data_IF_729931978954
#
_entry.id   IF_729931978954
#
_cell.length_a   1.000
_cell.length_b   1.000
_cell.length_c   1.000
_cell.angle_alpha   90.00
_cell.angle_beta   90.00
_cell.angle_gamma   90.00
#
_symmetry.space_group_name_H-M   'P 1'
#
loop_
_entity.id
_entity.type
_entity.pdbx_description
1 polymer ?
#
# COMPACT_ATOMS: atom_id res chain seq x y z
N UNK A 1 8.74 -25.75 4.93
CA UNK A 1 8.40 -24.44 4.39
C UNK A 1 7.79 -23.27 6.04
N UNK A 2 8.92 -22.06 6.25
CA UNK A 2 8.37 -22.14 7.79
C UNK A 2 7.20 -21.41 7.51
N UNK A 3 5.95 -21.70 8.08
CA UNK A 3 4.88 -21.33 9.12
C UNK A 3 4.21 -19.77 8.63
N UNK A 4 4.20 -19.37 7.36
CA UNK A 4 3.63 -18.46 6.98
C UNK A 4 4.07 -16.82 7.73
N UNK A 5 5.65 -16.99 8.18
CA UNK A 5 6.87 -15.88 8.77
C UNK A 5 7.16 -15.37 7.60
N UNK A 6 7.03 -14.19 7.38
CA UNK A 6 7.84 -13.25 6.17
C UNK A 6 8.58 -12.27 6.97
N UNK A 7 9.89 -11.66 5.94
CA UNK A 7 10.21 -10.47 6.67
C UNK A 7 10.91 -9.54 5.41
N UNK A 8 10.11 -8.21 6.22
CA UNK A 8 10.82 -7.17 5.12
C UNK A 8 11.94 -5.99 5.99
N UNK A 9 11.90 -5.02 5.39
CA UNK A 9 13.02 -4.02 5.60
C UNK A 9 12.15 -2.71 4.79
N UNK A 10 12.37 -1.84 5.82
CA UNK A 10 12.42 -0.63 5.53
C UNK A 10 13.56 0.42 6.08
N UNK A 11 13.75 1.50 5.18
CA UNK A 11 15.42 1.93 5.18
C UNK A 11 14.99 3.73 5.08
N UNK A 12 16.05 4.21 5.73
CA UNK A 12 15.55 5.72 6.45
C UNK A 12 16.09 6.29 5.38
N UNK A 13 16.99 5.73 4.65
CA UNK A 13 17.28 6.85 3.04
C UNK A 13 16.33 7.17 2.03
N UNK A 14 15.02 6.10 2.01
CA UNK A 14 13.95 6.32 0.89
C UNK A 14 12.92 7.20 1.44
N UNK A 15 12.56 8.15 1.18
CA UNK A 15 11.28 8.83 1.53
C UNK A 15 9.97 7.73 1.22
N UNK A 16 9.65 7.29 0.57
CA UNK A 16 8.72 6.15 0.79
C UNK A 16 8.65 5.45 2.50
N UNK A 17 9.98 4.62 2.34
CA UNK A 17 9.86 3.67 3.19
C UNK A 17 9.87 4.71 4.96
N UNK A 18 10.40 6.52 5.00
CA UNK A 18 10.64 6.96 5.65
C UNK A 18 8.91 7.03 6.12
N UNK A 19 8.22 7.29 4.96
CA UNK A 19 6.39 7.88 5.01
C UNK A 19 5.80 6.70 5.65
N UNK A 20 6.35 5.19 5.27
CA UNK A 20 5.87 4.11 6.11
C UNK A 20 5.58 3.87 7.31
N UNK A 21 7.07 4.32 8.03
CA UNK A 21 7.81 4.33 9.01
C UNK A 21 6.64 4.67 9.99
N UNK A 22 6.67 6.51 9.20
CA UNK A 22 5.51 7.55 10.10
C UNK A 22 4.39 7.04 10.37
N UNK A 23 3.63 6.86 9.05
CA UNK A 23 2.43 5.73 9.21
C UNK A 23 2.06 4.88 10.19
N UNK A 24 3.23 3.80 10.36
CA UNK A 24 2.96 2.78 11.40
C UNK A 24 3.28 3.30 12.59
N UNK A 25 3.66 4.16 12.36
CA UNK A 25 4.10 4.84 14.18
C UNK A 25 2.85 5.93 14.62
N UNK A 26 1.77 6.06 13.81
CA UNK A 26 0.57 6.68 14.62
C UNK A 26 -0.21 5.69 15.27
N UNK A 27 0.52 4.37 14.59
CA UNK A 27 -0.57 3.18 15.43
C UNK A 27 0.01 2.91 16.56
N UNK A 28 -0.75 3.00 17.66
CA UNK A 28 -0.26 1.90 18.81
C UNK A 28 0.11 0.69 18.88
N UNK A 29 1.38 0.26 19.49
CA UNK A 29 2.21 -0.74 19.34
C UNK A 29 1.71 -2.31 19.67
N UNK A 30 -0.12 -2.37 20.16
CA UNK A 30 -0.01 -4.02 20.39
C UNK A 30 -1.00 -4.05 18.93
N UNK A 31 -1.00 -2.74 18.09
CA UNK A 31 -2.19 -3.42 17.00
C UNK A 31 -1.61 -2.60 15.66
N UNK A 32 -0.29 -2.41 15.61
CA UNK A 32 0.54 -2.26 14.19
C UNK A 32 0.59 -4.08 13.54
N UNK A 33 0.74 -4.71 14.29
CA UNK A 33 0.90 -6.13 13.63
C UNK A 33 -0.16 -6.23 12.64
N UNK A 34 -1.33 -5.85 13.24
CA UNK A 34 -2.84 -6.36 12.47
C UNK A 34 -2.90 -5.52 11.63
N UNK A 35 -2.57 -4.18 11.91
CA UNK A 35 -2.56 -2.56 10.96
C UNK A 35 -1.90 -3.20 9.39
N UNK A 36 -0.36 -4.10 9.85
CA UNK A 36 0.66 -4.00 8.69
C UNK A 36 0.00 -5.51 8.11
N UNK A 37 -0.67 -6.50 8.60
CA UNK A 37 -0.82 -7.67 7.95
C UNK A 37 -2.70 -7.29 7.28
N UNK A 38 -3.02 -6.38 7.67
CA UNK A 38 -4.11 -5.43 6.67
C UNK A 38 -3.67 -4.58 5.46
N UNK A 39 -3.14 -3.97 5.65
CA UNK A 39 -2.20 -3.31 4.25
C UNK A 39 -1.47 -4.26 3.62
N UNK A 40 -1.01 -5.23 4.06
CA UNK A 40 -0.70 -6.38 3.19
C UNK A 40 -0.98 -6.93 2.45
N UNK A 41 -2.60 -7.18 2.98
CA UNK A 41 -3.50 -7.93 2.30
C UNK A 41 -4.02 -6.69 1.43
N UNK A 42 -4.39 -5.74 1.44
CA UNK A 42 -5.17 -5.06 0.69
C UNK A 42 -4.09 -4.69 -0.47
N UNK A 43 -2.78 -4.42 -0.25
CA UNK A 43 -1.55 -4.59 -1.29
C UNK A 43 -1.84 -5.87 -2.02
N UNK A 44 -2.19 -6.48 -1.46
CA UNK A 44 -1.96 -8.35 -2.84
C UNK A 44 -3.63 -7.77 -3.39
N UNK A 45 -4.45 -7.74 -2.54
CA UNK A 45 -5.74 -7.45 -3.66
C UNK A 45 -5.55 -6.29 -5.35
N UNK A 46 -4.48 -5.13 -4.52
CA UNK A 46 -4.18 -4.53 -5.53
C UNK A 46 -3.28 -5.29 -6.73
N UNK A 47 -2.40 -6.20 -6.01
CA UNK A 47 -1.36 -7.00 -7.19
C UNK A 47 -1.93 -7.77 -8.05
N UNK A 48 -3.35 -8.28 -7.56
CA UNK A 48 -4.17 -9.35 -7.78
C UNK A 48 -5.14 -8.19 -9.68
N UNK A 49 -5.28 -7.25 -9.09
CA UNK A 49 -5.67 -6.70 -10.12
C UNK A 49 -4.82 -6.27 -10.79
N UNK A 50 -3.81 -5.44 -10.70
CA UNK A 50 -2.52 -5.57 -11.54
C UNK A 50 -1.08 -5.47 -11.30
N UNK A 51 -0.25 -6.65 -11.72
CA UNK A 51 1.30 -6.59 -10.90
C UNK A 51 1.98 -5.17 -10.56
N UNK A 52 1.84 -4.44 -11.70
CA UNK A 52 2.20 -2.77 -11.93
C UNK A 52 2.11 -2.11 -10.43
N UNK A 53 0.73 -1.80 -10.10
CA UNK A 53 0.76 -1.29 -9.11
C UNK A 53 0.92 -1.75 -7.57
N UNK A 54 1.62 -2.39 -7.08
CA UNK A 54 2.20 -2.33 -6.40
C UNK A 54 3.70 -1.79 -6.28
N UNK A 55 4.18 -1.86 -7.85
CA UNK A 55 5.54 -1.34 -7.88
C UNK A 55 5.37 0.14 -8.08
N UNK A 56 4.31 0.62 -8.72
CA UNK A 56 4.00 2.17 -9.05
C UNK A 56 3.08 3.24 -7.77
N UNK A 57 2.20 2.46 -6.78
CA UNK A 57 1.69 3.21 -6.03
C UNK A 57 2.97 3.92 -4.88
N UNK A 58 4.02 2.82 -4.87
CA UNK A 58 5.27 3.43 -3.90
C UNK A 58 5.62 4.74 -4.39
N UNK A 59 6.03 4.55 -5.56
CA UNK A 59 6.87 5.98 -6.41
C UNK A 59 5.96 7.18 -5.95
N UNK A 60 4.82 6.96 -5.37
CA UNK A 60 4.03 8.53 -5.67
C UNK A 60 3.59 8.55 -4.18
N UNK A 61 3.75 7.06 -3.27
CA UNK A 61 3.70 7.61 -1.60
C UNK A 61 5.17 7.47 -1.12
N UNK A 62 5.03 9.19 -1.14
CA UNK A 62 6.33 9.92 -0.03
C UNK A 62 5.32 10.87 0.72
N UNK A 63 4.49 10.23 1.70
CA UNK A 63 3.87 11.12 2.42
C UNK A 63 2.66 11.95 1.91
N UNK A 64 2.51 11.92 0.14
CA UNK A 64 1.80 13.39 -0.61
C UNK A 64 0.91 12.05 -1.63
N UNK A 65 0.49 11.13 -0.99
CA UNK A 65 -0.37 10.28 -2.17
C UNK A 65 -1.95 10.83 -1.95
N UNK A 66 -2.38 11.65 -3.12
CA UNK A 66 -3.35 11.80 -2.81
C UNK A 66 -4.92 10.77 -3.85
N UNK A 67 -5.74 10.99 -3.07
CA UNK A 67 -7.04 10.48 -4.14
C UNK A 67 -6.55 10.66 -5.70
N UNK A 68 -6.57 12.18 -6.36
CA UNK A 68 -5.98 12.18 -7.55
C UNK A 68 -5.11 11.11 -7.94
N UNK A 69 -4.10 11.37 -7.47
CA UNK A 69 -2.87 10.79 -7.68
C UNK A 69 -2.91 9.15 -8.26
N UNK A 70 -3.46 8.53 -7.16
CA UNK A 70 -3.88 7.29 -7.22
C UNK A 70 -4.96 7.04 -8.61
N UNK A 71 -6.12 8.07 -8.45
CA UNK A 71 -6.79 7.91 -9.72
C UNK A 71 -5.68 7.61 -11.39
N UNK A 72 -5.10 9.14 -11.32
CA UNK A 72 -3.86 9.09 -12.77
C UNK A 72 -3.20 7.57 -12.59
N UNK A 73 -2.66 7.09 -11.21
CA UNK A 73 -1.82 5.90 -11.51
C UNK A 73 -2.85 4.42 -12.15
N UNK A 74 -4.04 4.47 -11.61
CA UNK A 74 -4.74 3.59 -12.25
C UNK A 74 -5.71 3.99 -13.57
N UNK A 75 -5.84 5.04 -13.59
CA UNK A 75 -5.70 5.01 -15.58
C UNK A 75 -4.82 4.99 -16.27
N UNK A 76 -3.46 5.33 -16.11
CA UNK A 76 -2.10 5.07 -16.54
C UNK A 76 -2.07 3.63 -16.70
N UNK A 77 -2.76 2.29 -15.93
CA UNK A 77 -2.35 0.95 -16.16
C UNK A 77 -3.19 0.35 -16.82
N UNK A 78 -4.44 0.99 -16.49
CA UNK A 78 -5.91 0.41 -16.90
C UNK A 78 -6.41 1.28 -18.47
N UNK A 79 -5.50 2.08 -18.98
CA UNK A 79 -5.51 2.85 -20.07
C UNK A 79 -7.23 3.80 -19.89
N UNK A 80 -7.62 4.18 -19.13
CA UNK A 80 -8.80 4.47 -19.23
C UNK A 80 -8.72 5.92 -18.84
N UNK A 81 -8.58 6.41 -19.94
CA UNK A 81 -7.51 7.75 -19.81
C UNK A 81 -8.86 8.69 -19.33
N UNK A 82 -10.48 8.71 -19.80
CA UNK A 82 -11.42 9.21 -19.49
C UNK A 82 -12.06 9.14 -17.67
N UNK A 83 -11.41 8.66 -16.98
CA UNK A 83 -11.37 8.21 -15.51
C UNK A 83 -10.65 9.91 -15.05
N UNK A 84 -9.44 10.35 -15.69
CA UNK A 84 -8.78 11.63 -15.54
C UNK A 84 -9.93 12.72 -15.64
N UNK A 85 -11.07 12.64 -16.45
CA UNK A 85 -11.80 14.48 -16.99
C UNK A 85 -12.55 14.50 -15.53
N UNK A 86 -12.67 15.14 -14.76
CA UNK A 86 -13.15 16.08 -13.68
C UNK A 86 -12.42 15.67 -12.59
N UNK A 87 -11.28 15.39 -12.46
CA UNK A 87 -10.27 15.16 -11.56
C UNK A 87 -10.38 16.78 -10.42
N UNK A 88 -10.42 17.11 -9.36
CA UNK A 88 -9.97 18.33 -8.62
C UNK A 88 -8.68 18.44 -9.22
N UNK A 89 -8.58 20.39 -9.39
CA UNK A 89 -7.49 20.28 -9.33
C UNK A 89 -6.87 20.36 -8.04
N UNK A 90 -5.29 19.52 -8.01
CA UNK A 90 -5.22 19.60 -6.32
C UNK A 90 -3.87 20.99 -5.98
N UNK A 91 -4.10 21.25 -5.44
CA UNK A 91 -2.87 22.55 -5.49
C UNK A 91 -1.64 21.96 -5.06
N UNK A 92 -0.20 21.96 -6.08
CA UNK A 92 0.39 21.55 -6.04
C UNK A 92 1.17 21.56 -4.61
N UNK A 93 1.28 20.59 -3.56
CA UNK A 93 0.97 20.45 -2.58
C UNK A 93 2.88 20.64 -2.49
N UNK A 94 3.10 22.17 -1.73
CA UNK A 94 4.48 22.79 -1.93
C UNK A 94 5.43 21.73 -1.25
N UNK A 95 6.32 21.42 -1.92
CA UNK A 95 7.12 20.49 -1.53
C UNK A 95 7.32 20.87 -0.21
N UNK A 96 6.73 19.71 0.78
CA UNK A 96 7.10 19.37 2.47
C UNK A 96 8.29 18.63 2.20
N UNK A 97 9.08 19.86 2.19
CA UNK A 97 10.29 19.06 2.83
C UNK A 97 10.85 18.63 3.78
N UNK A 98 10.51 17.47 4.41
CA UNK A 98 10.39 16.93 5.48
C UNK A 98 12.63 17.42 5.26
N UNK A 99 12.85 17.91 6.48
CA UNK A 99 13.90 18.20 6.93
C UNK A 99 14.81 16.93 6.96
N UNK A 100 15.60 17.10 6.12
CA UNK A 100 16.42 15.50 5.74
C UNK A 100 17.76 16.24 6.95
N UNK A 101 17.37 15.87 8.11
CA UNK A 101 18.50 16.11 9.02
C UNK A 101 19.66 15.30 8.59
N UNK A 102 21.09 15.39 8.15
CA UNK A 102 21.98 15.00 7.30
C UNK A 102 22.74 14.13 8.24
N UNK A 103 22.08 13.66 9.77
CA UNK A 103 23.08 12.77 10.67
C UNK A 103 21.77 11.97 10.73
N UNK A 104 20.71 11.64 10.05
CA UNK A 104 20.07 10.51 10.35
C UNK A 104 21.25 9.53 10.14
N UNK A 105 21.53 8.40 10.80
CA UNK A 105 22.29 7.51 11.06
C UNK A 105 21.53 6.65 9.98
N UNK A 106 22.29 5.54 9.11
CA UNK A 106 21.70 4.43 7.97
C UNK A 106 20.95 3.34 9.07
N UNK A 107 19.98 3.99 9.28
CA UNK A 107 19.01 2.35 10.02
C UNK A 107 18.03 1.76 9.26
N UNK A 108 18.25 0.53 8.93
CA UNK A 108 17.52 -0.36 7.96
C UNK A 108 16.58 -1.23 9.43
N UNK A 109 15.30 -0.91 9.35
CA UNK A 109 14.60 -1.56 10.08
C UNK A 109 13.78 -2.65 9.37
N UNK A 110 14.23 -3.82 10.39
CA UNK A 110 13.70 -5.40 10.08
C UNK A 110 12.41 -5.57 10.87
N UNK A 111 11.24 -5.64 9.93
CA UNK A 111 9.82 -6.05 10.68
C UNK A 111 9.64 -7.34 10.58
N UNK A 112 9.08 -8.34 10.92
CA UNK A 112 8.49 -9.48 11.14
C UNK A 112 6.96 -9.64 11.04
N UNK A 113 6.64 -10.63 10.43
CA UNK A 113 5.26 -10.68 9.88
C UNK A 113 4.68 -11.96 10.09
N UNK A 114 3.95 -12.67 10.91
CA UNK A 114 3.24 -13.59 10.59
C UNK A 114 2.25 -13.38 10.31
N UNK A 115 1.33 -14.42 9.08
CA UNK A 115 0.35 -14.05 8.32
C UNK A 115 -0.50 -15.16 8.76
N UNK A 116 -1.48 -14.43 9.00
CA UNK A 116 -2.77 -15.57 9.80
C UNK A 116 -3.27 -16.52 9.08
N UNK A 117 -3.73 -17.99 9.15
CA UNK A 117 -4.45 -18.86 8.57
C UNK A 117 -6.33 -18.30 8.60
N UNK A 118 -5.84 -17.58 7.24
CA UNK A 118 -7.38 -17.00 7.02
C UNK A 118 -6.76 -16.83 5.21
N UNK A 119 -7.95 -16.38 4.99
CA UNK A 119 -8.21 -15.92 3.49
C UNK A 119 -7.49 -14.52 3.07
N UNK A 120 -7.10 -13.84 3.94
CA UNK A 120 -6.24 -12.22 3.96
C UNK A 120 -4.81 -13.43 3.57
N UNK A 121 -4.65 -13.84 4.94
CA UNK A 121 -3.18 -14.35 4.85
C UNK A 121 -2.57 -15.06 3.54
N UNK A 122 -3.65 -16.55 3.75
CA UNK A 122 -3.97 -17.44 2.00
C UNK A 122 -3.48 -16.18 0.92
N UNK A 123 -4.25 -15.61 0.57
CA UNK A 123 -4.15 -14.17 -0.83
C UNK A 123 -2.95 -13.89 -0.58
N UNK A 124 -2.05 -13.36 0.72
CA UNK A 124 -0.57 -12.45 0.30
C UNK A 124 0.24 -13.55 0.55
N UNK A 125 0.17 -14.94 1.05
CA UNK A 125 0.85 -16.18 0.94
C UNK A 125 0.81 -16.44 -0.76
N UNK A 126 -0.05 -16.81 -1.68
CA UNK A 126 -0.51 -16.19 -2.71
C UNK A 126 0.49 -15.75 -3.47
N UNK A 127 0.22 -14.75 -3.41
CA UNK A 127 1.13 -13.75 -4.11
C UNK A 127 2.62 -13.93 -4.27
N UNK A 128 3.05 -14.52 -2.64
CA UNK A 128 4.06 -14.04 -2.11
C UNK A 128 5.02 -15.10 -3.18
N UNK A 129 4.10 -16.49 -3.23
CA UNK A 129 4.76 -17.74 -3.54
C UNK A 129 5.51 -17.74 -4.58
N UNK A 130 4.20 -16.68 -5.88
CA UNK A 130 4.32 -16.73 -7.42
C UNK A 130 5.89 -15.55 -7.42
N UNK A 131 6.49 -15.18 -6.82
CA UNK A 131 7.44 -14.34 -6.72
C UNK A 131 8.77 -15.21 -5.49
N UNK A 132 9.67 -15.05 -6.82
CA UNK A 132 11.45 -15.83 -6.38
C UNK A 132 11.64 -15.68 -4.83
N UNK A 133 12.17 -16.40 -4.30
CA UNK A 133 12.29 -16.52 -2.80
C UNK A 133 13.33 -15.42 -2.03
N UNK A 134 14.29 -14.67 -3.31
CA UNK A 134 15.07 -13.15 -3.34
C UNK A 134 14.37 -12.40 -3.36
N UNK A 135 13.14 -11.94 -4.25
CA UNK A 135 12.39 -11.22 -4.23
C UNK A 135 11.20 -10.87 -3.51
N UNK A 136 10.98 -11.84 -2.72
CA UNK A 136 9.54 -11.67 -1.70
C UNK A 136 9.67 -10.86 -0.85
N UNK A 137 10.73 -11.10 0.08
CA UNK A 137 11.01 -8.93 0.69
C UNK A 137 10.48 -7.88 0.07
N UNK A 138 11.31 -7.77 -1.01
CA UNK A 138 10.49 -6.95 -1.83
C UNK A 138 8.81 -6.86 -2.16
N UNK A 139 8.65 -7.62 -2.63
CA UNK A 139 7.57 -7.35 -2.94
C UNK A 139 6.59 -7.29 -1.62
N UNK A 140 7.19 -8.22 -0.38
CA UNK A 140 6.01 -7.53 0.56
C UNK A 140 6.28 -6.31 0.97
N UNK A 141 7.50 -5.96 1.14
CA UNK A 141 7.25 -4.21 1.37
C UNK A 141 6.55 -3.53 0.21
N UNK A 142 6.76 -3.81 -0.95
CA UNK A 142 5.72 -3.14 -2.41
C UNK A 142 4.32 -3.24 -1.51
N UNK A 143 3.77 -4.52 -0.91
CA UNK A 143 2.50 -4.41 -1.03
C UNK A 143 2.20 -3.57 0.45
N UNK A 144 3.03 -4.16 1.47
CA UNK A 144 2.31 -3.15 2.70
C UNK A 144 2.40 -1.73 2.48
N UNK A 145 3.61 -1.00 1.65
CA UNK A 145 3.85 0.38 0.90
C UNK A 145 2.06 0.75 0.74
N UNK A 146 2.13 -0.20 -0.72
CA UNK A 146 0.87 0.14 -1.00
C UNK A 146 -0.44 0.14 -0.03
N UNK A 147 -0.50 -1.10 0.79
CA UNK A 147 -1.74 -0.53 1.47
C UNK A 147 -1.89 0.74 2.89
N UNK A 148 -0.74 0.80 2.87
CA UNK A 148 -0.27 2.17 3.91
C UNK A 148 -0.49 3.52 2.65
N UNK A 149 0.12 3.66 1.15
CA UNK A 149 -0.77 4.33 0.92
C UNK A 149 -1.84 4.38 0.68
N UNK A 150 -2.90 3.19 0.61
CA UNK A 150 -3.79 3.32 0.63
C UNK A 150 -4.80 4.01 1.77
N UNK A 151 -4.30 3.54 2.88
CA UNK A 151 -4.74 4.31 4.72
C UNK A 151 -4.31 5.57 4.46
N UNK A 152 -3.33 6.26 4.09
CA UNK A 152 -3.38 7.54 3.97
C UNK A 152 -4.36 8.46 3.19
N UNK A 153 -4.78 7.90 2.23
CA UNK A 153 -5.45 8.43 1.00
C UNK A 153 -7.22 8.04 1.77
N UNK A 154 -7.25 7.31 1.98
CA UNK A 154 -8.67 6.55 2.87
C UNK A 154 -8.64 5.44 3.93
N UNK A 155 -8.63 5.98 5.32
CA UNK A 155 -8.42 5.29 5.92
C UNK A 155 -9.20 3.72 5.59
N UNK A 156 -10.02 3.71 5.90
CA UNK A 156 -11.20 2.09 6.20
C UNK A 156 -10.72 1.76 4.54
N UNK A 157 -10.19 2.06 3.36
CA UNK A 157 -9.91 0.77 2.15
C UNK A 157 -9.22 0.05 2.35
N UNK A 158 -8.33 0.11 3.36
CA UNK A 158 -7.43 -1.46 3.38
C UNK A 158 -8.12 -2.49 4.08
N UNK A 159 -8.72 -1.99 5.13
CA UNK A 159 -9.52 -3.06 5.69
C UNK A 159 -10.62 -3.42 5.39
N UNK A 160 -11.60 -2.38 4.47
CA UNK A 160 -12.82 -3.32 3.09
C UNK A 160 -12.06 -4.26 2.24
N UNK A 161 -10.85 -3.70 1.58
CA UNK A 161 -10.30 -4.69 0.74
C UNK A 161 -9.76 -6.21 1.10
N UNK A 162 -9.40 -5.95 2.68
CA UNK A 162 -9.15 -7.12 3.49
C UNK A 162 -9.96 -8.07 3.69
N UNK A 163 -11.25 -7.37 3.54
CA UNK A 163 -12.48 -8.11 4.52
C UNK A 163 -13.41 -9.05 3.54
N UNK A 164 -13.44 -7.77 1.83
CA UNK A 164 -14.29 -8.20 1.31
C UNK A 164 -14.04 -9.59 0.35
N UNK A 165 -15.37 -10.78 0.64
CA UNK A 165 -15.34 -12.16 0.42
C UNK A 165 -15.26 -12.37 -1.29
N UNK A 166 -15.04 -11.22 -1.82
CA UNK A 166 -15.12 -11.10 -3.95
C UNK A 166 -13.94 -10.03 -3.95
N UNK A 167 -12.92 -9.86 -3.61
CA UNK A 167 -11.96 -9.01 -4.16
C UNK A 167 -12.40 -8.73 -5.43
N UNK A 168 -12.32 -6.68 -5.85
CA UNK A 168 -12.09 -6.34 -7.18
C UNK A 168 -10.88 -7.36 -7.90
N UNK A 169 -11.48 -7.16 -9.24
CA UNK A 169 -10.56 -8.01 -10.12
C UNK A 169 -10.14 -7.42 -11.53
N UNK A 170 -10.40 -5.86 -11.72
CA UNK A 170 -9.88 -4.82 -12.15
C UNK A 170 -9.89 -3.51 -11.51
N UNK A 171 -9.36 -2.81 -12.33
CA UNK A 171 -9.14 -1.90 -12.20
C UNK A 171 -10.59 -0.39 -11.65
N UNK A 172 -11.25 -0.97 -12.78
CA UNK A 172 -12.58 -0.51 -12.81
C UNK A 172 -13.35 -0.86 -11.03
N UNK A 173 -13.38 -2.06 -10.96
CA UNK A 173 -14.23 -2.94 -9.82
C UNK A 173 -13.37 -1.67 -8.72
N UNK A 174 -11.70 -1.93 -8.62
CA UNK A 174 -11.14 -1.24 -7.56
C UNK A 174 -11.21 0.08 -7.11
N UNK A 175 -11.52 1.14 -8.13
CA UNK A 175 -11.92 2.24 -8.10
C UNK A 175 -13.41 2.65 -7.70
N UNK A 176 -14.24 1.68 -8.09
CA UNK A 176 -15.44 1.86 -7.34
C UNK A 176 -15.98 1.53 -5.56
N UNK A 177 -14.90 0.56 -5.85
CA UNK A 177 -14.94 0.70 -4.11
C UNK A 177 -14.22 1.62 -3.10
N UNK A 178 -13.05 2.72 -3.97
CA UNK A 178 -12.44 4.06 -3.48
C UNK A 178 -13.87 4.80 -3.18
N UNK A 179 -14.27 4.84 -3.86
CA UNK A 179 -15.94 6.28 -4.20
C UNK A 179 -16.86 5.62 -3.93
N UNK A 180 -17.37 4.26 -3.58
CA UNK A 180 -18.52 4.41 -3.01
C UNK A 180 -18.90 4.65 -1.39
N UNK A 181 -17.44 4.81 -0.70
CA UNK A 181 -17.48 5.25 0.64
C UNK A 181 -17.43 6.57 0.70
N UNK A 182 -17.55 7.75 -0.29
CA UNK A 182 -17.16 9.22 -0.47
C UNK A 182 -18.88 9.69 -0.29
N UNK A 183 -19.78 8.93 -0.60
CA UNK A 183 -21.10 9.49 -0.82
C UNK A 183 -21.53 9.62 0.70
N UNK A 184 -20.98 9.43 1.89
CA UNK A 184 -21.50 9.72 3.20
C UNK A 184 -20.71 11.11 3.96
N UNK A 185 -20.39 11.77 3.08
CA UNK A 185 -19.69 13.16 4.26
C UNK A 185 -20.88 13.98 3.62
#
# INVERSE_FOLDING_TARGET
MPDGQYSFYLHSDDRTDIAAMATISTISQPLRGEFIRTAASAGAVVYRVDARLPALIPVFFAGQLSAARLCAVMALVSGAWSSLTGLPDEPESGEATLPVSPEAEYQRRRYTLTLQNGRSGERVESVLTEASSRLRGDLLRSLIITGLALHTTAPELPRLLASMPVPPTSVSELQATGSADGRHR
#
